data_IF_131473146506
#
_entry.id   IF_131473146506
#
_cell.length_a   1.000
_cell.length_b   1.000
_cell.length_c   1.000
_cell.angle_alpha   90.00
_cell.angle_beta   90.00
_cell.angle_gamma   90.00
#
_symmetry.space_group_name_H-M   'P 1'
#
loop_
_entity.id
_entity.type
_entity.pdbx_description
1 polymer ?
#
# COMPACT_ATOMS: atom_id res chain seq x y z
N UNK A 1 -30.04 -27.66 9.46
CA UNK A 1 -28.85 -27.30 10.24
C UNK A 1 -27.98 -26.30 10.47
N UNK A 2 -28.28 -25.86 12.02
CA UNK A 2 -26.96 -24.34 11.73
C UNK A 2 -26.04 -24.80 11.03
N UNK A 3 -25.82 -23.89 10.34
CA UNK A 3 -24.20 -23.49 10.05
C UNK A 3 -23.29 -22.72 11.17
N UNK A 4 -22.21 -23.42 11.76
CA UNK A 4 -21.77 -22.92 13.37
C UNK A 4 -20.79 -21.64 12.82
N UNK A 5 -21.16 -21.44 13.50
CA UNK A 5 -21.03 -19.28 13.63
C UNK A 5 -19.07 -19.66 13.92
N UNK A 6 -18.77 -19.17 12.88
CA UNK A 6 -17.16 -18.90 12.79
C UNK A 6 -17.07 -17.40 13.19
N UNK A 7 -16.87 -17.85 14.83
CA UNK A 7 -16.54 -16.50 15.42
C UNK A 7 -15.05 -15.56 14.55
N UNK A 8 -15.51 -14.69 13.73
CA UNK A 8 -14.66 -14.00 12.45
C UNK A 8 -13.68 -13.68 13.58
N UNK A 9 -13.50 -13.22 14.73
CA UNK A 9 -12.03 -12.38 15.21
C UNK A 9 -11.67 -12.66 16.22
N UNK A 10 -9.94 -13.61 16.03
CA UNK A 10 -10.07 -13.72 17.01
C UNK A 10 -8.98 -12.36 18.22
N UNK A 11 -9.32 -12.08 19.64
CA UNK A 11 -8.94 -10.61 19.75
C UNK A 11 -7.38 -10.61 19.93
N UNK A 12 -6.88 -12.26 20.05
CA UNK A 12 -5.27 -12.19 20.13
C UNK A 12 -4.21 -11.42 19.14
N UNK A 13 -4.83 -11.82 18.03
CA UNK A 13 -4.95 -11.32 16.57
C UNK A 13 -4.80 -9.82 16.25
N UNK A 14 -5.02 -9.15 17.14
CA UNK A 14 -5.86 -7.62 16.55
C UNK A 14 -4.72 -7.11 17.30
N UNK A 15 -3.76 -6.71 18.17
CA UNK A 15 -2.86 -6.33 18.71
C UNK A 15 -1.88 -6.51 18.24
N UNK A 16 -1.41 -7.51 17.20
CA UNK A 16 -0.35 -7.83 16.46
C UNK A 16 -0.64 -7.02 14.96
N UNK A 17 -1.83 -6.95 14.57
CA UNK A 17 -2.43 -6.46 13.05
C UNK A 17 -2.51 -4.64 13.68
N UNK A 18 -2.63 -4.19 14.55
CA UNK A 18 -2.88 -2.70 14.71
C UNK A 18 -1.57 -2.41 15.00
N UNK A 19 -0.39 -3.12 15.60
CA UNK A 19 0.85 -2.53 15.88
C UNK A 19 1.40 -2.44 14.52
N UNK A 20 1.61 -4.00 13.86
CA UNK A 20 1.96 -3.59 12.89
C UNK A 20 1.46 -2.55 11.76
N UNK A 21 0.03 -2.23 11.44
CA UNK A 21 -0.55 -1.14 10.47
C UNK A 21 0.12 0.35 11.27
N UNK A 22 0.33 0.55 12.34
CA UNK A 22 0.81 1.73 13.02
C UNK A 22 2.54 1.93 13.10
N UNK A 23 3.11 0.82 12.99
CA UNK A 23 4.54 0.90 12.66
C UNK A 23 4.84 1.33 10.68
N UNK A 24 4.06 0.82 10.08
CA UNK A 24 4.29 1.04 9.13
C UNK A 24 3.88 2.10 8.12
N UNK A 25 2.68 2.78 8.88
CA UNK A 25 2.40 3.95 8.81
C UNK A 25 3.52 5.36 9.09
N UNK A 26 4.06 4.75 10.70
CA UNK A 26 5.04 5.55 10.94
C UNK A 26 6.06 5.55 9.81
N UNK A 27 7.05 4.56 9.27
CA UNK A 27 7.73 4.14 8.35
C UNK A 27 7.14 5.14 7.12
N UNK A 28 6.45 5.05 6.34
CA UNK A 28 6.02 5.62 5.40
C UNK A 28 6.28 7.61 5.59
N UNK A 29 5.41 7.76 6.74
CA UNK A 29 5.96 9.08 6.91
C UNK A 29 7.04 9.96 7.10
N UNK A 30 7.83 8.79 7.70
CA UNK A 30 9.53 8.96 8.23
C UNK A 30 10.18 8.73 6.38
N UNK A 31 9.63 7.95 5.45
CA UNK A 31 10.34 8.06 4.06
C UNK A 31 9.66 8.68 3.20
N UNK A 32 8.79 9.47 4.14
CA UNK A 32 8.06 10.77 2.78
C UNK A 32 9.30 12.21 3.42
N UNK A 33 8.87 12.67 4.64
CA UNK A 33 9.79 13.54 5.44
C UNK A 33 11.36 13.25 4.81
N UNK A 34 12.09 12.48 4.63
CA UNK A 34 13.17 12.17 4.20
C UNK A 34 13.69 12.72 2.84
N UNK A 35 12.06 12.08 2.00
CA UNK A 35 12.35 12.19 0.32
C UNK A 35 11.98 13.59 0.25
N UNK A 36 11.12 14.37 1.19
CA UNK A 36 10.84 16.11 0.73
C UNK A 36 12.32 17.12 1.16
N UNK A 37 12.99 16.70 2.13
CA UNK A 37 14.18 17.03 2.10
C UNK A 37 15.22 17.48 0.58
N UNK A 38 15.38 15.65 0.32
CA UNK A 38 15.86 15.15 -0.86
C UNK A 38 15.67 16.21 -2.33
N UNK A 39 14.25 16.28 -2.16
CA UNK A 39 13.22 17.20 -3.14
C UNK A 39 13.77 18.09 -2.84
N UNK A 40 13.66 19.13 -2.04
CA UNK A 40 13.88 20.84 -1.73
C UNK A 40 15.44 20.73 -2.42
N UNK A 41 16.37 19.98 -2.32
CA UNK A 41 17.42 19.87 -2.78
C UNK A 41 17.85 20.15 -4.14
N UNK A 42 17.28 19.03 -4.88
CA UNK A 42 17.57 18.47 -6.10
C UNK A 42 16.09 18.80 -6.87
N UNK A 43 15.18 19.51 -6.10
CA UNK A 43 14.40 19.50 -6.99
C UNK A 43 14.13 18.63 -8.45
N UNK A 44 14.20 17.32 -7.91
CA UNK A 44 14.20 16.09 -9.42
C UNK A 44 12.02 15.62 -9.27
N UNK A 45 11.83 15.79 -10.45
CA UNK A 45 10.39 15.87 -10.08
C UNK A 45 10.16 13.66 -10.19
N UNK A 46 11.30 12.96 -10.19
CA UNK A 46 11.28 11.57 -10.07
C UNK A 46 10.79 11.89 -8.70
N UNK A 47 11.54 12.26 -7.84
CA UNK A 47 11.67 12.01 -6.02
C UNK A 47 10.46 12.89 -5.65
N UNK A 48 9.79 13.99 -6.37
CA UNK A 48 8.08 14.36 -5.85
C UNK A 48 7.32 13.47 -5.64
N UNK A 49 7.02 12.25 -7.45
CA UNK A 49 5.93 11.44 -7.20
C UNK A 49 6.39 10.24 -6.13
N UNK A 50 7.84 9.83 -6.25
CA UNK A 50 7.89 9.09 -5.08
C UNK A 50 7.70 9.00 -3.45
N UNK A 51 8.00 10.73 -2.96
CA UNK A 51 7.68 10.93 -2.21
C UNK A 51 5.65 11.29 -1.98
N UNK A 52 5.10 11.36 -2.79
CA UNK A 52 4.30 11.73 -3.04
C UNK A 52 3.18 9.86 -2.69
N UNK A 53 4.24 9.23 -3.39
CA UNK A 53 3.70 7.73 -3.08
C UNK A 53 3.51 6.72 -1.94
N UNK A 54 4.37 7.37 -1.51
CA UNK A 54 4.65 7.06 0.72
C UNK A 54 3.67 8.20 1.27
N UNK A 55 3.34 9.39 0.72
CA UNK A 55 2.11 9.58 1.35
C UNK A 55 0.91 9.09 1.59
N UNK A 56 0.63 8.78 0.15
CA UNK A 56 -0.65 8.27 -0.09
C UNK A 56 -0.89 6.53 0.11
N UNK A 57 0.09 5.72 0.61
CA UNK A 57 0.52 4.33 1.22
C UNK A 57 0.28 4.59 2.54
N UNK A 58 0.68 6.22 3.42
CA UNK A 58 0.78 6.08 4.54
C UNK A 58 -0.65 6.73 5.10
N UNK A 59 -1.03 7.51 4.20
CA UNK A 59 -3.03 7.68 4.76
C UNK A 59 -3.70 6.34 4.23
N UNK A 60 -3.14 5.40 3.65
CA UNK A 60 -3.80 4.45 3.28
C UNK A 60 -4.09 3.51 4.62
N UNK A 61 -2.35 3.43 4.84
CA UNK A 61 -2.42 2.52 6.16
C UNK A 61 -3.08 3.14 7.69
N UNK A 62 -3.37 4.79 7.65
CA UNK A 62 -4.02 5.22 8.35
C UNK A 62 -5.45 5.14 8.55
N UNK A 63 -5.78 4.95 7.35
CA UNK A 63 -7.14 4.51 7.31
C UNK A 63 -7.76 3.28 7.72
N UNK A 64 -6.50 2.50 7.47
CA UNK A 64 -6.99 1.03 7.78
C UNK A 64 -6.52 0.88 9.09
N UNK A 65 -6.14 1.22 9.53
CA UNK A 65 -5.41 1.42 11.17
C UNK A 65 -6.86 1.96 12.04
N UNK A 66 -7.69 3.02 11.43
CA UNK A 66 -8.75 3.52 11.70
C UNK A 66 -10.04 2.28 11.56
N UNK A 67 -9.98 2.03 10.54
CA UNK A 67 -10.72 1.03 10.61
C UNK A 67 -10.88 -0.31 11.61
N UNK A 68 -9.54 -0.74 11.46
CA UNK A 68 -9.21 -1.86 12.80
C UNK A 68 -10.20 -1.64 13.94
N UNK A 69 -9.74 -0.33 14.70
CA UNK A 69 -10.09 0.26 15.80
C UNK A 69 -11.50 0.56 15.72
N UNK A 70 -12.51 0.64 14.43
CA UNK A 70 -13.78 0.90 14.25
C UNK A 70 -14.41 -0.33 14.52
N UNK A 71 -13.91 -1.87 13.95
CA UNK A 71 -14.21 -2.83 13.62
C UNK A 71 -14.47 -3.09 15.38
N UNK A 72 -12.60 -3.32 16.00
CA UNK A 72 -12.98 -3.53 17.55
C UNK A 72 -14.42 -2.93 18.29
N UNK A 73 -14.08 -1.86 18.38
CA UNK A 73 -15.54 -1.03 19.10
C UNK A 73 -16.49 -1.58 18.69
N UNK A 74 -16.60 -1.85 17.56
CA UNK A 74 -18.58 -2.13 17.37
C UNK A 74 -18.75 -3.79 17.69
N UNK A 75 -17.94 -4.50 17.88
CA UNK A 75 -17.70 -5.53 18.51
C UNK A 75 -17.80 -5.52 20.29
N UNK A 76 -17.18 -5.01 20.94
CA UNK A 76 -17.83 -4.67 22.46
C UNK A 76 -18.50 -3.82 22.83
N UNK A 77 -18.93 -3.02 21.87
CA UNK A 77 -19.95 -1.72 22.66
C UNK A 77 -21.17 -1.17 21.26
N UNK A 78 -20.95 -1.14 20.48
CA UNK A 78 -21.47 0.03 19.56
C UNK A 78 -22.35 -0.91 17.98
N UNK A 79 -22.71 -2.23 18.29
CA UNK A 79 -23.52 -3.05 17.39
C UNK A 79 -24.59 -1.98 16.86
N UNK A 80 -25.33 -1.58 17.77
CA UNK A 80 -26.38 -0.29 17.76
C UNK A 80 -26.87 0.66 16.44
N UNK A 81 -25.31 1.29 16.21
CA UNK A 81 -25.08 2.91 15.80
C UNK A 81 -25.04 3.06 14.45
N UNK A 82 -23.59 2.24 13.73
CA UNK A 82 -23.48 2.42 12.70
C UNK A 82 -23.11 0.98 12.28
N UNK A 83 -24.60 0.22 10.60
CA UNK A 83 -24.01 -0.55 10.51
C UNK A 83 -22.74 -1.20 9.44
N UNK A 84 -22.10 -2.39 10.37
CA UNK A 84 -20.88 -2.43 9.47
C UNK A 84 -20.64 -2.58 7.74
N UNK A 85 -22.15 -2.61 7.12
CA UNK A 85 -22.01 -3.09 5.63
C UNK A 85 -22.22 -2.16 5.28
N UNK A 86 -22.25 -0.39 5.85
CA UNK A 86 -22.03 0.57 5.07
C UNK A 86 -20.67 1.12 5.39
N UNK A 87 -19.95 0.96 6.36
CA UNK A 87 -18.88 1.48 6.36
C UNK A 87 -17.62 0.94 5.82
N UNK A 88 -17.60 -0.38 5.64
CA UNK A 88 -16.65 -1.93 4.91
C UNK A 88 -16.60 -0.95 3.35
N UNK A 89 -17.43 -1.10 2.40
CA UNK A 89 -17.64 -0.38 1.36
C UNK A 89 -16.70 0.99 1.18
N UNK A 90 -17.13 1.67 2.00
CA UNK A 90 -16.76 3.26 2.06
C UNK A 90 -15.12 3.15 2.49
N UNK A 91 -14.07 2.46 3.50
CA UNK A 91 -12.99 2.26 3.38
C UNK A 91 -12.41 1.79 2.42
N UNK A 92 -12.90 0.53 1.75
CA UNK A 92 -12.62 -0.20 0.71
C UNK A 92 -12.44 0.97 -0.13
N UNK A 93 -13.10 1.57 -0.66
CA UNK A 93 -13.26 2.50 -1.95
C UNK A 93 -12.06 3.55 -1.46
N UNK A 94 -11.88 3.95 -0.06
CA UNK A 94 -10.92 5.30 -0.18
C UNK A 94 -9.47 4.19 -0.47
N UNK A 95 -9.28 2.95 0.65
CA UNK A 95 -7.94 2.37 0.26
C UNK A 95 -7.57 2.14 -0.64
N UNK A 96 -8.70 1.27 -1.55
CA UNK A 96 -8.74 0.79 -2.79
C UNK A 96 -7.81 1.85 -3.82
N UNK A 97 -8.49 3.25 -3.89
CA UNK A 97 -7.90 4.20 -4.22
C UNK A 97 -7.08 5.24 -3.88
N UNK A 98 -6.59 5.30 -2.79
CA UNK A 98 -5.56 5.78 -2.30
C UNK A 98 -3.72 4.40 -2.15
N UNK A 99 -4.29 3.35 -1.96
CA UNK A 99 -3.12 2.55 -2.71
C UNK A 99 -3.12 2.28 -4.23
N UNK A 100 -4.28 2.47 -5.15
CA UNK A 100 -3.74 2.30 -6.39
C UNK A 100 -3.27 3.87 -7.27
N UNK A 101 -3.97 4.65 -6.45
CA UNK A 101 -2.69 5.97 -6.67
C UNK A 101 -1.70 5.90 -6.56
N UNK A 102 -0.98 5.29 -5.21
CA UNK A 102 -0.09 5.42 -4.70
C UNK A 102 1.04 4.67 -5.51
N UNK A 103 0.57 3.38 -6.35
CA UNK A 103 1.30 2.54 -7.13
C UNK A 103 1.42 3.24 -8.11
N UNK A 104 0.21 3.96 -8.75
CA UNK A 104 0.95 4.45 -10.19
C UNK A 104 2.02 5.85 -9.97
N UNK A 105 1.59 6.52 -8.81
CA UNK A 105 2.62 7.52 -8.46
C UNK A 105 4.17 6.81 -8.66
N UNK A 106 4.31 5.92 -7.55
CA UNK A 106 5.57 5.13 -8.08
C UNK A 106 5.78 4.63 -9.79
N UNK A 107 5.06 4.04 -10.28
CA UNK A 107 5.31 3.83 -12.11
C UNK A 107 5.93 5.35 -12.52
N UNK A 108 4.99 6.46 -11.95
CA UNK A 108 5.21 7.93 -12.35
C UNK A 108 6.87 8.42 -12.04
N UNK A 109 7.44 7.96 -10.94
CA UNK A 109 8.59 8.20 -10.55
C UNK A 109 9.47 7.65 -11.44
N UNK A 110 9.39 7.11 -12.49
CA UNK A 110 10.46 6.41 -13.06
C UNK A 110 9.98 6.25 -14.25
N UNK A 111 9.26 7.13 -14.92
CA UNK A 111 8.88 7.12 -16.52
C UNK A 111 8.74 8.90 -16.36
N UNK A 112 8.89 9.66 -15.44
CA UNK A 112 8.94 10.97 -15.72
C UNK A 112 9.53 12.16 -16.70
N UNK A 113 10.37 11.47 -17.15
CA UNK A 113 11.37 11.93 -18.21
C UNK A 113 11.04 11.82 -19.79
N UNK A 114 9.90 10.75 -19.79
CA UNK A 114 9.65 10.43 -21.09
C UNK A 114 8.19 11.04 -21.43
N UNK A 115 6.97 11.66 -20.20
CA UNK A 115 5.73 11.46 -20.47
C UNK A 115 5.76 13.39 -20.26
N UNK A 116 4.30 14.36 -21.01
CA UNK A 116 3.91 14.77 -20.36
C UNK A 116 3.24 14.54 -18.84
N UNK A 117 3.82 15.65 -17.99
CA UNK A 117 3.31 15.24 -16.41
C UNK A 117 2.02 15.24 -16.08
N UNK A 118 1.20 16.46 -16.53
CA UNK A 118 0.05 16.81 -16.19
C UNK A 118 -1.31 15.48 -16.45
N UNK A 119 -0.95 15.64 -17.77
CA UNK A 119 -1.82 14.45 -18.51
C UNK A 119 -1.55 12.84 -17.86
N UNK A 120 -0.61 12.75 -17.62
CA UNK A 120 -0.29 11.60 -16.69
C UNK A 120 -0.99 11.37 -15.47
N UNK A 121 -0.68 12.15 -14.59
CA UNK A 121 -1.33 12.19 -13.28
C UNK A 121 -2.96 12.05 -13.39
N UNK A 122 -3.22 12.76 -14.48
CA UNK A 122 -4.98 12.93 -14.33
C UNK A 122 -5.40 11.45 -14.89
N UNK A 123 -4.54 10.81 -15.99
CA UNK A 123 -5.01 9.72 -16.24
C UNK A 123 -4.86 8.42 -15.32
N UNK A 124 -3.29 9.22 -14.21
CA UNK A 124 -3.70 8.04 -13.19
C UNK A 124 -4.64 8.31 -12.40
N UNK A 125 -5.40 9.43 -11.78
CA UNK A 125 -6.31 9.68 -10.83
C UNK A 125 -7.59 8.85 -11.49
N UNK A 126 -7.72 9.07 -12.83
CA UNK A 126 -9.23 8.12 -13.78
C UNK A 126 -8.90 7.06 -13.60
N UNK A 127 -7.66 6.44 -13.42
CA UNK A 127 -7.35 4.46 -13.26
C UNK A 127 -8.13 3.78 -12.02
N UNK A 128 -6.55 4.88 -10.69
CA UNK A 128 -7.04 4.72 -9.49
C UNK A 128 -8.60 4.58 -9.06
N UNK A 129 -9.92 5.58 -9.68
CA UNK A 129 -10.94 5.87 -9.38
C UNK A 129 -11.46 5.06 -9.74
N UNK A 130 -11.49 4.48 -11.24
CA UNK A 130 -12.41 3.32 -11.51
C UNK A 130 -12.06 2.06 -10.96
N UNK A 131 -11.06 2.07 -10.79
CA UNK A 131 -10.52 0.78 -10.25
C UNK A 131 -10.99 0.43 -8.63
N UNK A 132 -10.65 1.61 -7.86
CA UNK A 132 -11.89 1.80 -6.82
C UNK A 132 -13.40 1.67 -6.50
N UNK A 133 -13.95 1.84 -8.01
CA UNK A 133 -15.32 2.13 -7.78
C UNK A 133 -15.85 0.55 -8.56
N UNK A 134 -14.86 -0.11 -8.96
CA UNK A 134 -15.23 -1.40 -9.53
C UNK A 134 -14.96 -2.60 -8.03
N UNK A 135 -14.29 -1.92 -7.26
CA UNK A 135 -14.00 -3.16 -5.94
C UNK A 135 -14.91 -2.47 -5.39
N UNK A 136 -15.26 -1.21 -5.17
CA UNK A 136 -16.39 -1.07 -4.50
C UNK A 136 -17.77 -1.39 -4.63
N UNK A 137 -18.32 -1.69 -5.84
CA UNK A 137 -19.28 -2.19 -6.16
C UNK A 137 -19.64 -3.61 -6.51
N UNK A 138 -18.16 -4.40 -6.92
CA UNK A 138 -18.51 -5.55 -6.14
C UNK A 138 -18.32 -6.15 -4.91
N UNK A 139 -17.66 -5.41 -3.81
CA UNK A 139 -17.09 -5.49 -2.78
C UNK A 139 -16.64 -6.43 -2.12
N UNK A 140 -15.68 -7.00 -3.56
CA UNK A 140 -14.59 -7.99 -3.24
C UNK A 140 -13.23 -7.37 -2.68
N UNK A 141 -12.80 -8.00 -1.49
CA UNK A 141 -11.70 -8.08 -1.34
C UNK A 141 -10.39 -8.43 -2.30
N UNK A 142 -10.81 -9.75 -2.48
CA UNK A 142 -9.89 -10.40 -3.64
C UNK A 142 -9.97 -9.69 -4.93
N UNK A 143 -10.70 -9.24 -5.43
CA UNK A 143 -11.14 -8.37 -6.80
C UNK A 143 -9.38 -7.12 -6.53
N UNK A 144 -9.51 -6.51 -5.37
CA UNK A 144 -9.00 -5.44 -5.08
C UNK A 144 -7.48 -6.00 -5.31
N UNK A 145 -7.51 -7.14 -4.45
CA UNK A 145 -6.00 -8.10 -4.45
C UNK A 145 -5.49 -8.01 -6.05
N UNK A 146 -6.27 -8.34 -6.78
CA UNK A 146 -5.61 -8.58 -7.97
C UNK A 146 -5.68 -7.66 -9.09
N UNK A 147 -6.65 -6.64 -8.91
CA UNK A 147 -6.42 -5.43 -9.50
C UNK A 147 -4.97 -5.21 -9.42
N UNK A 148 -4.64 -4.61 -7.95
CA UNK A 148 -3.23 -4.12 -7.57
C UNK A 148 -1.90 -5.16 -7.54
N UNK A 149 -1.68 -5.64 -8.07
CA UNK A 149 -0.84 -6.89 -8.16
C UNK A 149 -0.89 -6.53 -9.99
N UNK A 150 -1.97 -6.45 -10.80
CA UNK A 150 -1.80 -5.80 -11.80
C UNK A 150 -1.05 -4.68 -12.33
N UNK A 151 -1.78 -3.62 -11.52
CA UNK A 151 -1.12 -2.84 -11.40
C UNK A 151 0.50 -2.39 -11.23
N UNK A 152 0.77 -3.37 -10.43
CA UNK A 152 2.55 -4.09 -9.56
C UNK A 152 3.35 -4.08 -10.71
N UNK A 153 2.69 -5.12 -11.38
CA UNK A 153 3.22 -5.72 -12.22
C UNK A 153 3.71 -4.90 -13.48
N UNK A 154 2.91 -3.97 -14.10
CA UNK A 154 2.59 -2.81 -14.95
C UNK A 154 3.84 -2.03 -14.64
N UNK A 155 4.37 -1.56 -13.10
CA UNK A 155 4.83 -0.99 -12.82
C UNK A 155 6.59 -1.37 -12.57
N UNK A 156 6.29 -2.90 -12.55
CA UNK A 156 7.85 -3.74 -12.46
C UNK A 156 8.42 -3.54 -13.96
N UNK A 157 7.29 -3.91 -14.93
CA UNK A 157 7.72 -4.10 -15.92
C UNK A 157 8.25 -2.49 -16.62
N UNK A 158 7.17 -1.91 -16.56
CA UNK A 158 7.62 -0.32 -16.87
C UNK A 158 9.06 0.36 -16.45
N UNK A 159 9.08 -0.16 -15.09
CA UNK A 159 10.70 0.20 -14.47
C UNK A 159 11.76 -0.38 -14.74
N UNK A 160 11.58 -1.18 -15.43
CA UNK A 160 12.86 -2.39 -15.88
C UNK A 160 13.46 -1.84 -17.42
N UNK A 161 11.97 -1.59 -18.82
CA UNK A 161 12.23 -1.24 -19.96
C UNK A 161 12.57 0.76 -19.94
N UNK A 162 12.43 1.29 -18.81
CA UNK A 162 12.61 2.96 -18.51
C UNK A 162 14.21 3.04 -18.87
N UNK A 163 14.86 1.81 -18.03
CA UNK A 163 16.49 2.44 -17.49
C UNK A 163 17.46 1.50 -18.22
N UNK A 164 17.20 0.96 -19.80
CA UNK A 164 17.97 0.27 -20.52
C UNK A 164 19.09 1.11 -21.18
N UNK A 165 19.18 2.60 -20.88
CA UNK A 165 20.21 3.37 -21.62
C UNK A 165 21.73 3.98 -20.67
N UNK A 166 21.33 2.78 -19.53
CA UNK A 166 22.83 3.46 -18.65
C UNK A 166 23.13 1.86 -18.33
N UNK A 167 24.70 1.59 -18.25
CA UNK A 167 25.00 -0.15 -18.15
C UNK A 167 25.06 -0.46 -17.16
N UNK A 168 24.85 0.33 -15.67
CA UNK A 168 24.78 -0.13 -14.19
C UNK A 168 23.27 -0.71 -14.01
N UNK A 169 23.12 -2.13 -14.40
CA UNK A 169 22.06 -3.19 -14.19
C UNK A 169 21.34 -2.97 -12.59
N UNK A 170 22.26 -2.78 -11.53
CA UNK A 170 22.02 -2.24 -10.24
C UNK A 170 21.82 -1.02 -9.58
N UNK A 171 20.60 -0.02 -10.52
CA UNK A 171 20.85 1.08 -10.35
C UNK A 171 19.90 0.85 -8.69
N UNK A 172 20.45 1.79 -7.65
CA UNK A 172 19.78 2.16 -6.35
C UNK A 172 18.53 1.94 -6.12
N UNK A 173 17.92 2.68 -6.79
CA UNK A 173 16.62 3.14 -7.43
C UNK A 173 15.49 1.26 -7.88
N UNK A 174 16.07 0.64 -8.88
CA UNK A 174 15.65 -0.33 -9.06
C UNK A 174 15.66 -1.38 -8.10
N UNK A 175 16.15 -1.61 -7.11
CA UNK A 175 16.12 -2.15 -5.91
C UNK A 175 15.08 -1.80 -5.15
N UNK A 176 15.50 -0.77 -4.91
CA UNK A 176 14.16 0.18 -4.12
C UNK A 176 12.89 -0.43 -4.54
N UNK A 177 12.56 -0.35 -5.80
CA UNK A 177 11.14 -0.46 -6.52
C UNK A 177 11.07 -1.81 -6.34
N UNK A 178 11.77 -3.15 -6.86
CA UNK A 178 11.71 -4.51 -6.37
C UNK A 178 11.47 -4.91 -5.17
N UNK A 179 11.92 -3.72 -4.31
CA UNK A 179 11.71 -4.08 -2.67
C UNK A 179 10.48 -3.78 -2.40
N UNK A 180 10.07 -2.76 -2.94
CA UNK A 180 8.62 -1.85 -2.34
C UNK A 180 7.50 -2.95 -2.86
N UNK A 181 7.98 -3.78 -4.13
CA UNK A 181 6.95 -4.64 -5.10
C UNK A 181 6.59 -5.76 -4.12
N UNK A 182 7.55 -6.29 -3.68
CA UNK A 182 7.81 -7.60 -2.88
C UNK A 182 7.23 -7.10 -1.24
N UNK A 183 7.78 -6.27 -1.14
CA UNK A 183 6.69 -5.84 0.09
C UNK A 183 5.04 -5.73 0.16
N UNK A 184 4.91 -5.29 -0.76
CA UNK A 184 3.09 -4.77 -1.45
C UNK A 184 2.59 -6.30 -1.81
N UNK A 185 3.11 -7.18 -2.08
CA UNK A 185 2.88 -8.75 -2.25
C UNK A 185 2.69 -8.97 -1.15
N UNK A 186 3.60 -8.89 -0.35
CA UNK A 186 3.23 -9.67 1.69
C UNK A 186 2.59 -9.18 2.03
N UNK A 187 2.08 -7.98 1.87
CA UNK A 187 1.16 -7.06 2.67
C UNK A 187 -0.03 -7.54 2.01
N UNK A 188 -0.04 -7.74 0.73
CA UNK A 188 -1.47 -7.90 -0.14
C UNK A 188 -1.87 -9.55 0.54
N UNK A 189 -0.65 -10.69 0.77
CA UNK A 189 -1.18 -11.63 1.51
C UNK A 189 -1.34 -11.93 3.03
N UNK A 190 -0.73 -10.83 3.63
CA UNK A 190 -1.22 -10.54 5.51
C UNK A 190 -2.64 -10.55 5.48
N UNK A 191 -3.46 -9.32 4.41
CA UNK A 191 -4.47 -8.83 4.45
C UNK A 191 -5.52 -9.93 3.97
N UNK A 192 -5.07 -11.00 3.01
CA UNK A 192 -5.77 -12.01 2.55
C UNK A 192 -6.69 -12.89 3.64
N UNK A 193 -8.13 -13.12 3.26
CA UNK A 193 -9.40 -13.38 4.28
C UNK A 193 -8.51 -14.64 4.81
N UNK A 194 -9.03 -13.91 6.28
CA UNK A 194 -8.52 -14.97 7.62
C UNK A 194 -8.59 -16.56 7.38
N UNK A 195 -9.13 -17.46 6.42
CA UNK A 195 -9.65 -18.67 5.65
C UNK A 195 -8.11 -18.99 5.28
N UNK A 196 -7.07 -18.55 4.79
CA UNK A 196 -6.21 -18.64 3.54
C UNK A 196 -4.79 -19.31 4.47
N UNK A 197 -4.45 -18.62 5.56
CA UNK A 197 -3.40 -18.72 6.29
C UNK A 197 -3.60 -19.11 7.54
N UNK A 198 -2.71 -20.03 8.55
CA UNK A 198 -2.54 -19.73 9.84
C UNK A 198 -2.55 -18.53 10.65
N UNK A 199 -2.68 -18.13 11.81
CA UNK A 199 -2.18 -16.76 12.02
C UNK A 199 -0.69 -17.08 12.29
N UNK A 200 -0.29 -18.19 12.60
CA UNK A 200 1.37 -17.81 13.03
C UNK A 200 2.08 -17.62 11.47
N UNK A 201 1.60 -18.04 10.40
CA UNK A 201 1.77 -17.38 8.88
C UNK A 201 1.88 -16.26 8.69
N UNK A 202 0.83 -15.30 8.97
CA UNK A 202 0.61 -14.09 9.17
C UNK A 202 1.64 -13.25 9.60
N UNK A 203 1.19 -13.90 11.20
CA UNK A 203 2.35 -12.84 11.91
C UNK A 203 4.08 -13.20 11.48
N UNK A 204 4.40 -14.12 10.84
CA UNK A 204 5.90 -14.30 10.44
C UNK A 204 6.18 -13.41 8.95
N UNK A 205 4.97 -13.49 8.08
CA UNK A 205 5.15 -12.22 6.99
C UNK A 205 4.71 -10.92 7.71
N UNK A 206 4.10 -10.71 8.68
CA UNK A 206 4.12 -9.37 8.89
C UNK A 206 5.84 -8.53 9.41
N UNK A 207 6.52 -9.65 9.98
CA UNK A 207 7.86 -9.31 10.27
C UNK A 207 8.79 -9.68 9.38
N UNK A 208 8.62 -10.28 8.47
CA UNK A 208 9.29 -9.80 7.39
C UNK A 208 9.23 -9.18 6.40
N UNK A 209 7.88 -8.39 6.50
CA UNK A 209 7.64 -7.15 5.67
C UNK A 209 8.25 -5.98 6.62
N UNK A 210 7.51 -5.93 7.49
CA UNK A 210 8.26 -4.80 8.65
C UNK A 210 9.81 -4.70 8.31
N UNK A 211 10.75 -5.98 8.31
CA UNK A 211 12.08 -6.28 7.82
C UNK A 211 12.25 -5.27 6.65
N UNK A 212 11.29 -5.98 5.25
CA UNK A 212 11.55 -5.06 3.82
C UNK A 212 11.53 -3.37 3.87
N UNK A 213 10.61 -3.00 4.84
CA UNK A 213 10.00 -1.64 5.26
C UNK A 213 11.46 -0.89 5.90
N UNK A 214 12.16 -1.56 6.66
CA UNK A 214 13.10 -1.25 7.47
C UNK A 214 14.83 -1.21 6.38
N UNK A 215 14.44 -1.59 5.65
CA UNK A 215 15.85 -1.86 4.32
C UNK A 215 15.70 -1.18 3.01
N UNK A 216 14.26 -0.56 3.29
CA UNK A 216 13.56 0.45 2.04
C UNK A 216 13.99 1.71 2.68
N UNK A 217 13.44 2.23 4.00
CA UNK A 217 13.93 3.23 4.89
C UNK A 217 15.67 3.55 4.50
N UNK A 218 16.63 2.38 5.49
CA UNK A 218 17.82 2.86 5.38
C UNK A 218 18.38 2.81 3.81
N UNK A 219 17.64 2.25 2.54
CA UNK A 219 18.42 2.81 1.44
C UNK A 219 18.13 4.08 1.22
N UNK A 220 17.13 4.85 1.05
CA UNK A 220 16.26 6.05 0.81
C UNK A 220 17.54 6.90 2.12
N UNK A 221 17.42 6.79 2.99
CA UNK A 221 18.15 7.94 4.26
C UNK A 221 19.75 7.62 3.50
N UNK A 222 20.32 6.25 3.14
CA UNK A 222 21.65 6.28 2.93
C UNK A 222 21.85 6.80 0.96
N UNK A 223 20.54 7.02 0.43
CA UNK A 223 20.62 7.67 -0.68
C UNK A 223 20.46 9.19 -1.01
N UNK A 224 20.33 9.42 0.43
CA UNK A 224 20.58 11.27 0.48
C UNK A 224 21.89 11.37 1.18
N UNK A 225 22.72 10.69 1.52
CA UNK A 225 23.63 11.28 2.35
C UNK A 225 24.99 11.06 0.80
#
# INVERSE_FOLDING_TARGET
MPMPQHHFFNPLMFIPEITYTLIVFIICLLIYLKTKEAYNLTKHKGIMYFRDAFLLFGIAYLIRFLFEIIQFSTMTFFDAFIPRRFIFPIVLLIMGYLSSIGILYLVFSTIWKKINNKVMIIIGHIIALTLSIIVFLTQSHTLMLYLQIILLLIAVVTSMFSHQKKKKWFSQAKVLYLLIFIFWIMNMWIISPRWMFAPEIKSTLQIISLTVFIIIYYKVVKWLK
#
